data_IF_229677670260
#
_entry.id   IF_229677670260
#
_cell.length_a   1.000
_cell.length_b   1.000
_cell.length_c   1.000
_cell.angle_alpha   90.00
_cell.angle_beta   90.00
_cell.angle_gamma   90.00
#
_symmetry.space_group_name_H-M   'P 1'
#
loop_
_entity.id
_entity.type
_entity.pdbx_description
1 polymer ?
#
# COMPACT_ATOMS: atom_id res chain seq x y z
N UNK A 1 5.75 36.46 15.27
CA UNK A 1 4.70 37.62 15.62
C UNK A 1 4.49 37.73 13.63
N UNK A 2 3.27 37.78 13.77
CA UNK A 2 2.71 37.66 12.47
C UNK A 2 2.90 39.22 12.30
N UNK A 3 3.76 39.95 11.28
CA UNK A 3 3.88 41.15 10.66
C UNK A 3 3.15 41.76 10.56
N UNK A 4 3.15 43.26 10.36
CA UNK A 4 1.84 44.05 9.89
C UNK A 4 1.40 43.93 8.80
N UNK A 5 -0.58 43.88 8.57
CA UNK A 5 -1.22 43.80 7.46
C UNK A 5 -0.56 44.47 6.71
N UNK A 6 -0.46 44.35 5.17
CA UNK A 6 -0.18 45.20 4.27
C UNK A 6 -1.21 46.02 4.18
N UNK A 7 -1.13 47.66 3.91
CA UNK A 7 -2.17 48.19 3.40
C UNK A 7 -3.07 48.26 2.32
N UNK A 8 -2.35 47.25 1.54
CA UNK A 8 -2.37 47.02 0.02
C UNK A 8 -4.13 45.85 -0.07
N UNK A 9 -4.04 45.29 1.44
CA UNK A 9 -5.30 43.94 1.29
C UNK A 9 -6.41 44.84 2.15
N UNK A 10 -6.21 46.03 2.63
CA UNK A 10 -7.20 47.09 3.32
C UNK A 10 -8.90 47.32 2.18
N UNK A 11 -8.62 47.13 1.31
CA UNK A 11 -8.72 47.38 -0.14
C UNK A 11 -9.54 46.68 -1.25
N UNK A 12 -8.87 45.51 -0.64
CA UNK A 12 -9.18 43.95 -1.66
C UNK A 12 -10.63 43.34 -1.20
N UNK A 13 -11.19 42.62 -2.48
CA UNK A 13 -12.48 41.69 -1.99
C UNK A 13 -12.18 40.52 -1.47
N UNK A 14 -12.93 40.17 -0.50
CA UNK A 14 -12.37 39.13 0.01
C UNK A 14 -11.92 37.79 -0.56
N UNK A 15 -12.24 37.85 -1.77
CA UNK A 15 -12.07 36.73 -2.90
C UNK A 15 -10.67 37.15 -3.12
N UNK A 16 -9.86 38.06 -3.62
CA UNK A 16 -8.76 38.42 -3.82
C UNK A 16 -7.47 37.91 -2.29
N UNK A 17 -8.16 38.71 -1.33
CA UNK A 17 -7.50 38.06 0.16
C UNK A 17 -7.39 36.67 0.20
N UNK A 18 -8.74 35.62 0.06
CA UNK A 18 -8.25 34.28 -0.26
C UNK A 18 -7.38 33.75 -1.10
N UNK A 19 -6.99 34.60 -2.49
CA UNK A 19 -6.62 33.69 -3.54
C UNK A 19 -5.18 34.36 -3.20
N UNK A 20 -4.43 35.41 -2.33
CA UNK A 20 -3.14 35.87 -1.80
C UNK A 20 -2.91 35.40 -0.88
N UNK A 21 -3.57 34.65 0.22
CA UNK A 21 -3.39 33.67 0.80
C UNK A 21 -2.83 32.05 0.95
N UNK A 22 -3.98 31.77 -0.36
CA UNK A 22 -3.79 29.95 -0.71
C UNK A 22 -2.68 30.40 -1.80
N UNK A 23 -2.43 31.52 -1.88
CA UNK A 23 -0.91 31.28 -2.91
C UNK A 23 0.17 31.21 -2.13
N UNK A 24 0.06 32.02 -0.83
CA UNK A 24 1.39 31.92 0.03
C UNK A 24 1.58 30.39 0.91
N UNK A 25 0.28 30.80 1.29
CA UNK A 25 0.09 29.25 1.82
C UNK A 25 0.81 27.60 0.74
N UNK A 26 0.78 27.68 -0.22
CA UNK A 26 1.35 26.57 -1.69
C UNK A 26 2.65 26.91 -1.19
N UNK A 27 3.37 28.07 -1.77
CA UNK A 27 4.77 28.43 -1.90
C UNK A 27 5.44 28.51 -0.33
N UNK A 28 4.90 28.33 0.70
CA UNK A 28 5.37 27.79 2.05
C UNK A 28 5.06 26.21 2.36
N UNK A 29 4.31 25.57 2.07
CA UNK A 29 4.01 24.40 2.12
C UNK A 29 4.68 23.48 0.75
N UNK A 30 5.68 24.39 -0.76
CA UNK A 30 6.73 23.71 -1.56
C UNK A 30 7.88 23.80 -0.97
N UNK A 31 8.11 24.72 0.17
CA UNK A 31 9.49 25.03 1.00
C UNK A 31 10.02 24.24 1.84
N UNK A 32 8.84 23.81 2.88
CA UNK A 32 8.79 23.11 3.85
C UNK A 32 8.39 21.54 3.41
N UNK A 33 7.69 21.24 2.65
CA UNK A 33 7.24 19.85 1.93
C UNK A 33 8.31 19.72 0.81
N UNK A 34 9.56 19.18 1.09
CA UNK A 34 10.62 18.75 -0.34
C UNK A 34 9.13 18.02 -0.73
N UNK A 35 9.01 17.18 -2.26
CA UNK A 35 8.49 17.02 -2.90
C UNK A 35 8.99 15.40 -2.59
N UNK A 36 7.95 15.05 -2.01
CA UNK A 36 9.02 13.63 -1.32
C UNK A 36 8.36 12.95 -3.00
N UNK A 37 9.77 11.95 -3.52
CA UNK A 37 9.14 11.56 -4.63
C UNK A 37 8.32 10.15 -3.76
N UNK A 38 7.17 9.58 -4.41
CA UNK A 38 6.61 8.50 -3.63
C UNK A 38 7.64 7.22 -4.41
N UNK A 39 8.35 6.78 -3.55
CA UNK A 39 9.52 5.68 -3.71
C UNK A 39 8.52 4.81 -3.78
N UNK A 40 7.83 4.16 -4.69
CA UNK A 40 7.27 3.02 -5.04
C UNK A 40 8.49 1.96 -5.57
N UNK A 41 9.23 2.10 -4.22
CA UNK A 41 9.87 0.09 -4.54
C UNK A 41 8.62 -0.63 -4.80
N UNK A 42 8.58 -1.20 -6.33
CA UNK A 42 8.53 -2.21 -6.47
C UNK A 42 8.43 -2.92 -6.04
N UNK A 43 8.27 -3.55 -4.87
CA UNK A 43 8.20 -4.89 -4.75
C UNK A 43 8.59 -5.69 -5.57
N UNK A 44 10.09 -6.19 -5.76
CA UNK A 44 10.30 -7.41 -6.60
C UNK A 44 9.89 -8.09 -6.13
N UNK A 45 8.93 -8.87 -6.67
CA UNK A 45 8.28 -9.99 -6.29
C UNK A 45 9.58 -11.19 -6.14
N UNK A 46 9.65 -11.63 -5.16
CA UNK A 46 10.55 -12.80 -4.59
C UNK A 46 10.98 -13.13 -5.88
N UNK A 47 12.00 -14.19 -6.57
CA UNK A 47 12.26 -14.99 -8.01
C UNK A 47 11.38 -16.26 -7.59
N UNK A 48 11.28 -16.72 -6.89
CA UNK A 48 10.81 -17.69 -6.12
C UNK A 48 9.03 -17.41 -5.88
N UNK A 49 8.59 -16.73 -6.32
CA UNK A 49 7.01 -16.47 -6.11
C UNK A 49 6.33 -16.46 -7.14
N UNK A 50 5.81 -17.98 -7.65
CA UNK A 50 5.07 -18.26 -8.31
C UNK A 50 3.49 -17.61 -8.52
N UNK A 51 3.01 -17.46 -9.89
CA UNK A 51 1.64 -17.24 -10.48
C UNK A 51 0.51 -18.16 -9.52
N UNK A 52 1.23 -19.62 -9.16
CA UNK A 52 0.20 -20.44 -8.54
C UNK A 52 0.09 -19.98 -6.94
N UNK A 53 1.51 -19.63 -6.39
CA UNK A 53 1.53 -19.14 -5.10
C UNK A 53 0.35 -18.15 -5.11
N UNK A 54 0.83 -17.05 -5.94
CA UNK A 54 -0.54 -15.94 -5.82
C UNK A 54 -1.90 -16.17 -6.04
N UNK A 55 -2.37 -16.92 -6.44
CA UNK A 55 -3.90 -17.93 -6.64
C UNK A 55 -4.04 -18.28 -5.49
N UNK A 56 -3.49 -19.19 -5.01
CA UNK A 56 -3.44 -19.69 -3.62
C UNK A 56 -3.80 -18.64 -2.52
N UNK A 57 -2.85 -17.88 -2.75
CA UNK A 57 -3.15 -16.68 -1.24
C UNK A 57 -3.73 -16.07 -2.01
N UNK A 58 -5.05 -15.33 -3.06
CA UNK A 58 -6.07 -15.10 -3.65
C UNK A 58 -7.39 -16.16 -2.84
N UNK A 59 -7.04 -16.95 -3.35
CA UNK A 59 -8.04 -18.27 -2.37
C UNK A 59 -8.35 -17.68 -1.38
N UNK A 60 -7.13 -18.08 -0.49
CA UNK A 60 -7.16 -18.14 1.04
C UNK A 60 -8.06 -16.69 1.75
N UNK A 61 -7.96 -15.96 0.74
CA UNK A 61 -8.56 -14.26 1.35
C UNK A 61 -10.03 -14.48 1.08
N UNK A 62 -10.40 -15.13 -0.07
CA UNK A 62 -11.73 -15.53 -0.62
C UNK A 62 -12.55 -16.59 0.40
N UNK A 63 -11.89 -17.77 1.06
CA UNK A 63 -12.04 -18.45 2.20
C UNK A 63 -12.08 -18.15 3.60
N UNK A 64 -11.66 -17.16 3.81
CA UNK A 64 -11.23 -16.37 4.79
C UNK A 64 -12.62 -15.21 5.12
N UNK A 65 -12.93 -14.62 3.43
CA UNK A 65 -14.02 -13.68 3.56
C UNK A 65 -15.75 -14.58 3.82
N UNK A 66 -15.63 -15.56 2.88
CA UNK A 66 -16.96 -16.71 3.07
C UNK A 66 -16.52 -16.79 4.41
N UNK A 67 -15.92 -17.39 5.43
CA UNK A 67 -15.97 -18.00 6.81
C UNK A 67 -16.69 -16.96 7.76
N UNK A 68 -15.92 -15.23 7.09
CA UNK A 68 -16.34 -14.09 8.38
C UNK A 68 -17.94 -14.26 8.33
N UNK A 69 -18.46 -14.44 6.95
CA UNK A 69 -19.87 -14.16 6.63
C UNK A 69 -20.98 -15.24 7.25
N UNK A 70 -20.14 -16.92 7.09
CA UNK A 70 -20.88 -17.81 7.38
C UNK A 70 -20.88 -18.23 9.14
N UNK A 71 -19.99 -17.81 9.49
CA UNK A 71 -19.01 -18.36 10.45
C UNK A 71 -19.10 -20.02 11.13
N UNK A 72 -19.30 -20.65 10.04
CA UNK A 72 -19.57 -21.86 9.95
C UNK A 72 -17.87 -22.88 10.45
N UNK A 73 -18.37 -23.99 11.05
CA UNK A 73 -17.01 -24.80 11.41
C UNK A 73 -16.35 -25.40 10.36
N UNK A 74 -17.16 -25.32 9.15
CA UNK A 74 -17.28 -26.28 7.74
C UNK A 74 -16.05 -25.29 6.97
N UNK A 75 -16.37 -23.58 6.92
CA UNK A 75 -15.75 -23.22 5.97
C UNK A 75 -14.11 -22.47 6.78
N UNK A 76 -14.01 -22.98 8.62
CA UNK A 76 -13.18 -22.62 8.96
C UNK A 76 -12.01 -23.68 8.97
N UNK A 77 -12.99 -25.03 8.61
CA UNK A 77 -11.62 -26.19 7.91
C UNK A 77 -11.08 -26.61 6.63
N UNK A 78 -11.96 -25.56 5.56
CA UNK A 78 -11.39 -24.95 4.49
C UNK A 78 -10.21 -24.28 4.33
N UNK A 79 -10.29 -22.99 5.19
CA UNK A 79 -9.30 -21.94 5.71
C UNK A 79 -8.50 -22.89 6.26
N UNK A 80 -8.33 -23.53 6.88
CA UNK A 80 -7.15 -24.37 7.53
C UNK A 80 -6.38 -25.31 6.64
N UNK A 81 -7.28 -26.50 5.95
CA UNK A 81 -6.81 -26.99 5.08
C UNK A 81 -6.26 -25.83 3.99
N UNK A 82 -6.95 -25.20 3.06
CA UNK A 82 -5.91 -24.24 2.61
C UNK A 82 -4.98 -23.50 2.64
N UNK A 83 -4.50 -23.01 4.02
CA UNK A 83 -3.55 -22.71 4.65
C UNK A 83 -2.36 -23.68 4.61
N UNK A 84 -2.42 -24.65 5.06
CA UNK A 84 -2.07 -25.73 5.28
C UNK A 84 -0.94 -25.81 3.81
N UNK A 85 -1.79 -26.46 3.07
CA UNK A 85 -1.45 -26.49 1.55
C UNK A 85 -0.46 -25.48 0.65
N UNK A 86 -0.80 -23.80 1.14
CA UNK A 86 -0.49 -23.04 0.68
C UNK A 86 0.94 -23.00 1.38
N UNK A 87 1.40 -23.18 2.55
CA UNK A 87 2.40 -23.23 3.17
C UNK A 87 3.66 -24.06 2.73
N UNK A 88 2.91 -25.24 2.43
CA UNK A 88 3.67 -26.64 1.95
C UNK A 88 4.31 -25.91 0.71
N UNK A 89 3.33 -25.75 -0.48
CA UNK A 89 3.59 -25.06 -2.06
C UNK A 89 4.66 -24.00 -1.85
N UNK A 90 4.33 -22.85 -0.53
CA UNK A 90 6.05 -21.97 -0.37
C UNK A 90 6.89 -22.48 -0.34
N UNK A 91 7.29 -23.31 0.86
CA UNK A 91 8.34 -24.42 1.17
C UNK A 91 8.79 -24.80 -0.30
N UNK A 92 8.22 -25.43 -1.06
CA UNK A 92 8.45 -26.43 -2.21
C UNK A 92 9.42 -25.54 -3.09
N UNK A 93 8.61 -24.37 -3.67
CA UNK A 93 9.23 -23.51 -4.65
C UNK A 93 10.07 -22.61 -4.16
N UNK A 94 10.46 -22.67 -2.99
CA UNK A 94 11.74 -21.85 -1.97
C UNK A 94 12.75 -22.46 -2.28
N UNK A 95 12.34 -23.85 -2.14
CA UNK A 95 13.79 -24.80 -2.39
C UNK A 95 14.05 -25.15 -3.69
N UNK A 96 13.30 -26.09 -4.48
CA UNK A 96 13.28 -25.69 -6.09
C UNK A 96 14.30 -24.51 -6.55
N UNK A 97 13.93 -23.50 -6.22
CA UNK A 97 14.70 -21.86 -6.13
C UNK A 97 15.97 -22.01 -5.39
N UNK A 98 16.39 -22.54 -4.37
CA UNK A 98 17.54 -22.43 -4.14
C UNK A 98 18.34 -23.69 -4.87
N UNK A 99 17.63 -24.85 -4.79
CA UNK A 99 18.65 -26.09 -5.42
C UNK A 99 18.82 -25.38 -6.66
N UNK A 100 18.05 -24.93 -7.72
CA UNK A 100 18.45 -24.49 -9.10
C UNK A 100 19.32 -23.41 -8.75
N UNK A 101 19.36 -22.63 -7.96
CA UNK A 101 20.27 -21.24 -7.83
C UNK A 101 21.88 -22.03 -7.97
N UNK A 102 21.99 -23.70 -6.56
CA UNK A 102 23.01 -23.66 -6.44
C UNK A 102 23.84 -24.71 -7.17
N UNK A 103 22.72 -25.44 -8.38
CA UNK A 103 23.16 -25.78 -9.43
C UNK A 103 23.57 -25.35 -10.33
N UNK A 104 24.07 -23.95 -10.23
CA UNK A 104 23.86 -23.20 -11.75
C UNK A 104 25.38 -22.77 -11.92
#
# INVERSE_FOLDING_TARGET
>A
ELGPIPEALTHSSVGALVEAWDRAAAGALDRVVPLRPLIRRGSRAAPWFTRELGEMKRLKRRLESSWRVSRSDSDRALVKAHVRAYLVAIKAEKRSHLTALIAS
#
